data_IF_565074265046
#
_entry.id   IF_565074265046
#
_cell.length_a   1.000
_cell.length_b   1.000
_cell.length_c   1.000
_cell.angle_alpha   90.00
_cell.angle_beta   90.00
_cell.angle_gamma   90.00
#
_symmetry.space_group_name_H-M   'P 1'
#
loop_
_entity.id
_entity.type
_entity.pdbx_description
1 polymer ?
#
# COMPACT_ATOMS: atom_id res chain seq x y z
N UNK A 1 11.02 8.05 -3.49
CA UNK A 1 11.08 6.79 -3.44
C UNK A 1 12.57 5.93 -3.47
N UNK A 2 12.68 4.81 -2.84
CA UNK A 2 14.58 4.44 -3.41
C UNK A 2 14.01 3.21 -4.61
N UNK A 3 13.78 3.59 -5.37
CA UNK A 3 13.39 2.44 -6.30
C UNK A 3 14.56 2.78 -8.26
N UNK A 4 14.87 3.73 -7.54
CA UNK A 4 16.40 4.17 -8.73
C UNK A 4 17.83 3.44 -8.09
N UNK A 5 17.67 3.47 -6.87
CA UNK A 5 18.92 2.57 -6.00
C UNK A 5 18.75 1.47 -6.14
N UNK A 6 17.20 0.37 -6.24
CA UNK A 6 16.79 -0.84 -6.41
C UNK A 6 17.07 -0.82 -7.69
N UNK A 7 16.71 -0.26 -8.92
CA UNK A 7 17.25 -0.50 -10.23
C UNK A 7 18.38 -0.75 -10.64
N UNK A 8 19.12 0.51 -9.80
CA UNK A 8 20.48 0.17 -10.42
C UNK A 8 21.83 -0.70 -9.48
N UNK A 9 21.27 -1.21 -8.60
CA UNK A 9 21.56 -2.12 -7.82
C UNK A 9 21.20 -3.78 -8.22
N UNK A 10 19.90 -3.96 -8.70
CA UNK A 10 19.32 -4.98 -9.41
C UNK A 10 18.52 -4.61 -10.54
N UNK A 11 19.34 -4.86 -11.51
CA UNK A 11 18.44 -4.32 -12.67
C UNK A 11 17.72 -5.27 -13.29
N UNK A 12 17.78 -6.59 -12.88
CA UNK A 12 16.43 -7.84 -13.59
C UNK A 12 15.61 -7.73 -12.20
N UNK A 13 15.13 -6.86 -11.20
CA UNK A 13 14.17 -7.06 -10.28
C UNK A 13 12.86 -6.85 -10.83
N UNK A 14 12.23 -7.33 -10.25
CA UNK A 14 10.47 -7.61 -11.20
C UNK A 14 9.94 -6.47 -9.89
N UNK A 15 9.18 -5.67 -10.13
CA UNK A 15 8.31 -4.72 -9.07
C UNK A 15 7.28 -5.21 -9.81
N UNK A 16 6.39 -4.96 -8.07
CA UNK A 16 4.93 -5.38 -8.47
C UNK A 16 4.55 -3.97 -7.07
N UNK A 17 4.01 -2.98 -8.03
CA UNK A 17 3.14 -1.96 -7.63
C UNK A 17 1.81 -2.36 -6.70
N UNK A 18 2.02 -2.35 -5.40
CA UNK A 18 0.25 -2.30 -4.99
C UNK A 18 -0.41 -0.84 -4.88
N UNK A 19 -1.11 -0.78 -5.63
CA UNK A 19 -2.27 0.40 -5.65
C UNK A 19 -3.32 0.23 -4.19
N UNK A 20 -3.53 1.25 -3.20
CA UNK A 20 -4.80 1.56 -2.55
C UNK A 20 -5.37 2.69 -2.48
N UNK A 21 -6.70 2.98 -2.11
CA UNK A 21 -7.46 4.40 -1.74
C UNK A 21 -6.45 5.04 -1.06
N UNK A 22 -6.05 6.24 -1.69
CA UNK A 22 -4.95 7.21 -0.73
C UNK A 22 -5.66 7.27 0.69
N UNK A 23 -7.54 7.68 0.91
CA UNK A 23 -7.77 8.03 2.32
C UNK A 23 -7.74 6.59 3.28
N UNK A 24 -8.14 5.20 2.74
CA UNK A 24 -7.94 4.46 3.36
C UNK A 24 -6.36 3.88 4.09
N UNK A 25 -5.48 4.28 3.14
CA UNK A 25 -4.45 3.93 3.30
C UNK A 25 -3.93 5.32 4.54
N UNK A 26 -4.43 6.95 4.61
CA UNK A 26 -3.87 7.54 5.49
C UNK A 26 -4.52 7.69 6.72
N UNK A 27 -5.70 6.77 6.83
CA UNK A 27 -6.70 6.36 8.08
C UNK A 27 -6.12 5.35 8.58
N UNK A 28 -5.82 4.33 7.64
CA UNK A 28 -4.65 3.31 7.97
C UNK A 28 -3.54 3.81 8.87
N UNK A 29 -2.69 4.45 8.44
CA UNK A 29 -1.50 4.90 8.83
C UNK A 29 -1.43 5.70 10.36
N UNK A 30 -2.45 6.98 10.03
CA UNK A 30 -3.09 7.40 11.55
C UNK A 30 -3.05 7.20 12.45
N UNK A 31 -4.12 5.72 12.19
CA UNK A 31 -4.52 4.97 13.30
C UNK A 31 -3.32 3.81 13.89
N UNK A 32 -2.18 3.49 13.15
CA UNK A 32 -1.49 3.40 13.54
C UNK A 32 -0.58 3.38 14.30
N UNK A 33 0.08 5.15 14.07
CA UNK A 33 0.80 5.96 14.39
C UNK A 33 -0.22 6.50 16.42
N UNK A 34 -1.36 6.81 16.38
CA UNK A 34 -2.18 6.75 17.58
C UNK A 34 -1.93 5.55 18.54
N UNK A 35 -2.19 4.65 17.95
CA UNK A 35 -1.89 3.41 18.82
C UNK A 35 -0.25 3.35 19.08
N UNK A 36 0.86 3.30 17.77
CA UNK A 36 2.06 3.80 18.40
C UNK A 36 2.56 4.75 19.41
N UNK A 37 1.51 5.82 19.22
CA UNK A 37 2.55 6.87 19.75
C UNK A 37 1.78 6.61 21.39
N UNK A 38 0.67 6.23 21.87
CA UNK A 38 0.11 5.36 23.56
C UNK A 38 0.82 4.55 23.71
N UNK A 39 1.53 3.48 23.01
CA UNK A 39 2.30 2.71 23.60
C UNK A 39 3.95 3.05 23.83
N UNK A 40 4.37 4.13 23.13
CA UNK A 40 6.08 4.20 22.79
C UNK A 40 6.56 5.18 22.81
N UNK A 41 5.40 6.27 22.79
CA UNK A 41 5.80 7.68 22.71
C UNK A 41 6.27 8.06 24.23
N UNK A 42 7.44 8.92 23.48
CA UNK A 42 8.00 9.89 24.96
C UNK A 42 7.42 10.92 24.99
N UNK A 43 6.63 11.52 24.00
CA UNK A 43 6.26 13.05 23.98
C UNK A 43 4.45 12.81 23.64
N UNK A 44 3.58 13.30 24.15
CA UNK A 44 1.88 13.04 23.39
C UNK A 44 2.19 13.29 22.01
N UNK A 45 1.10 12.64 21.36
CA UNK A 45 1.04 12.57 20.11
C UNK A 45 0.39 13.82 19.49
N UNK A 46 0.64 14.44 18.24
CA UNK A 46 0.16 15.48 17.78
C UNK A 46 -1.00 15.32 17.64
N UNK A 47 -1.87 16.41 17.24
CA UNK A 47 -3.70 16.41 17.18
C UNK A 47 -3.59 15.97 16.37
N UNK A 48 -5.16 14.77 15.85
CA UNK A 48 -5.63 13.94 14.95
C UNK A 48 -5.52 14.89 13.86
N UNK A 49 -5.90 15.80 13.95
CA UNK A 49 -5.94 17.07 12.77
C UNK A 49 -4.73 16.61 11.81
N UNK A 50 -3.70 17.34 13.06
CA UNK A 50 -2.06 17.25 12.63
C UNK A 50 -1.73 16.37 11.72
N UNK A 51 -2.25 15.34 12.18
CA UNK A 51 -1.74 13.97 12.27
C UNK A 51 -2.24 13.20 10.27
N UNK A 52 -3.15 13.42 10.40
CA UNK A 52 -4.07 13.79 9.08
C UNK A 52 -3.38 14.99 7.82
N UNK A 53 -3.28 15.72 7.93
CA UNK A 53 -2.63 16.85 7.02
C UNK A 53 -0.96 16.32 7.18
N UNK A 54 0.02 15.48 7.38
CA UNK A 54 1.21 15.63 7.52
C UNK A 54 1.59 13.90 6.97
N UNK A 55 0.42 13.72 7.31
CA UNK A 55 0.19 11.93 6.49
C UNK A 55 -0.22 12.29 5.39
N UNK A 56 -1.21 12.98 4.85
CA UNK A 56 -1.92 13.37 3.59
C UNK A 56 -0.25 14.09 2.57
N UNK A 57 0.03 14.77 3.27
CA UNK A 57 1.10 15.66 2.58
C UNK A 57 2.33 14.90 2.37
N UNK A 58 3.10 13.75 3.31
CA UNK A 58 3.95 12.91 2.90
C UNK A 58 3.36 11.42 1.99
N UNK A 59 1.91 11.19 1.75
CA UNK A 59 1.34 10.31 0.74
C UNK A 59 1.21 10.96 -0.46
N UNK A 60 1.03 12.25 -0.70
CA UNK A 60 1.56 12.62 -1.73
C UNK A 60 2.83 12.80 -2.51
N UNK A 61 3.72 13.14 -1.73
CA UNK A 61 4.95 13.56 -1.63
C UNK A 61 5.33 12.03 -2.36
N UNK A 62 5.32 10.86 -1.53
CA UNK A 62 5.74 9.66 -1.79
C UNK A 62 5.19 9.30 -3.56
N UNK A 63 3.60 9.53 -3.44
CA UNK A 63 3.01 8.92 -4.90
C UNK A 63 3.60 9.43 -5.88
N UNK A 64 4.23 11.47 -6.10
CA UNK A 64 4.79 11.99 -7.12
C UNK A 64 6.16 11.30 -7.16
N UNK A 65 6.89 11.09 -6.11
CA UNK A 65 8.47 10.75 -5.97
C UNK A 65 8.01 9.25 -7.01
N UNK A 66 7.11 8.30 -6.43
CA UNK A 66 6.76 7.13 -7.27
C UNK A 66 6.51 7.28 -8.65
N UNK A 67 6.23 7.81 -8.97
CA UNK A 67 5.19 7.98 -10.38
C UNK A 67 6.62 8.34 -11.18
N UNK A 68 7.59 9.25 -10.98
CA UNK A 68 8.80 10.02 -11.42
C UNK A 68 9.38 8.87 -11.29
N UNK A 69 9.79 7.63 -10.38
CA UNK A 69 10.56 6.95 -10.31
C UNK A 69 10.17 5.35 -11.67
N UNK A 70 8.94 5.78 -11.64
CA UNK A 70 8.21 4.28 -12.62
C UNK A 70 9.03 4.36 -13.69
N UNK A 71 9.27 5.51 -14.34
CA UNK A 71 9.69 6.07 -15.98
C UNK A 71 10.57 5.67 -16.17
N UNK A 72 11.96 4.92 -15.54
CA UNK A 72 13.18 3.99 -15.18
C UNK A 72 12.71 2.68 -15.27
N UNK A 73 11.39 1.86 -15.43
CA UNK A 73 11.41 0.45 -14.82
C UNK A 73 10.80 0.20 -16.75
N UNK A 74 11.58 -0.62 -16.88
CA UNK A 74 10.70 -1.78 -18.24
C UNK A 74 9.62 -1.80 -17.78
N UNK A 75 8.85 -1.83 -19.26
CA UNK A 75 7.57 -1.87 -18.81
C UNK A 75 7.14 -3.73 -17.95
N UNK A 76 7.75 -4.39 -18.73
CA UNK A 76 7.95 -6.24 -18.61
C UNK A 76 8.51 -6.56 -16.76
N UNK A 77 8.84 -5.10 -16.15
CA UNK A 77 9.47 -5.15 -15.03
C UNK A 77 8.68 -4.72 -13.93
N UNK A 78 7.65 -4.08 -14.47
CA UNK A 78 6.62 -3.98 -13.83
C UNK A 78 5.30 -4.04 -14.14
N UNK A 79 4.50 -4.51 -12.54
CA UNK A 79 2.96 -4.96 -12.36
C UNK A 79 2.59 -4.08 -11.43
N UNK A 80 1.07 -3.00 -11.57
CA UNK A 80 0.40 -2.58 -11.28
C UNK A 80 -0.70 -3.82 -10.86
N UNK A 81 -0.99 -3.74 -9.17
CA UNK A 81 -2.14 -4.42 -8.89
C UNK A 81 -3.23 -3.39 -7.67
N UNK A 82 -4.37 -3.93 -7.97
CA UNK A 82 -5.33 -3.10 -7.18
C UNK A 82 -4.85 -4.27 -5.99
N UNK A 83 -5.13 -3.77 -4.54
CA UNK A 83 -4.96 -3.61 -3.30
C UNK A 83 -6.70 -4.73 -3.20
N UNK A 84 -8.13 -3.75 -3.74
CA UNK A 84 -9.17 -4.03 -3.87
C UNK A 84 -9.14 -5.58 -4.65
N UNK A 85 -8.16 -5.89 -5.68
CA UNK A 85 -8.32 -7.01 -6.58
C UNK A 85 -7.57 -8.41 -5.78
N UNK A 86 -6.60 -7.87 -4.91
CA UNK A 86 -5.87 -8.58 -4.25
C UNK A 86 -6.91 -9.31 -3.08
N UNK A 87 -7.32 -8.55 -2.12
CA UNK A 87 -8.57 -8.51 -1.01
C UNK A 87 -9.53 -9.59 -1.68
N UNK A 88 -9.91 -9.33 -3.14
CA UNK A 88 -11.16 -10.05 -3.29
C UNK A 88 -11.05 -11.34 -4.21
N UNK A 89 -10.49 -11.44 -4.86
CA UNK A 89 -9.74 -12.12 -6.05
C UNK A 89 -8.29 -12.79 -5.93
N UNK A 90 -7.69 -13.13 -4.45
CA UNK A 90 -6.56 -13.13 -3.99
C UNK A 90 -5.71 -13.79 -5.09
N UNK A 91 -5.95 -15.17 -5.33
CA UNK A 91 -5.69 -16.10 -6.36
C UNK A 91 -5.70 -15.83 -7.61
N UNK A 92 -6.42 -15.42 -8.48
CA UNK A 92 -5.93 -14.74 -9.76
C UNK A 92 -5.44 -14.09 -9.71
N UNK A 93 -5.41 -12.80 -8.62
CA UNK A 93 -4.27 -11.72 -8.81
C UNK A 93 -3.22 -12.03 -8.53
N UNK A 94 -2.41 -13.00 -7.41
CA UNK A 94 -1.23 -13.59 -7.55
C UNK A 94 -0.77 -15.00 -8.73
N UNK A 95 -1.85 -15.63 -9.46
CA UNK A 95 -1.74 -15.84 -10.65
C UNK A 95 -1.30 -15.20 -11.71
N UNK A 96 -1.86 -13.30 -12.07
CA UNK A 96 -1.80 -12.68 -12.58
C UNK A 96 -0.16 -12.11 -12.75
N UNK A 97 0.49 -12.39 -11.48
CA UNK A 97 1.85 -12.00 -11.31
C UNK A 97 2.69 -13.02 -11.71
N UNK A 98 2.66 -14.25 -11.66
CA UNK A 98 3.18 -14.97 -11.73
C UNK A 98 3.15 -15.63 -13.67
N UNK A 99 2.21 -15.38 -14.25
CA UNK A 99 1.64 -15.07 -15.77
C UNK A 99 2.87 -13.98 -16.46
N UNK A 100 2.48 -12.92 -15.59
CA UNK A 100 3.23 -11.50 -15.89
C UNK A 100 4.66 -11.72 -16.31
N UNK A 101 5.26 -12.24 -15.50
CA UNK A 101 6.62 -12.00 -15.08
C UNK A 101 7.72 -13.90 -15.43
N UNK A 102 6.45 -14.56 -16.13
CA UNK A 102 6.90 -15.86 -16.36
C UNK A 102 7.55 -16.37 -15.19
N UNK A 103 6.89 -16.60 -14.40
CA UNK A 103 7.24 -17.36 -12.74
C UNK A 103 6.85 -18.66 -12.99
N UNK A 104 8.15 -19.82 -13.33
CA UNK A 104 7.54 -21.19 -13.03
C UNK A 104 7.07 -21.48 -11.87
N UNK A 105 6.52 -23.35 -11.59
CA UNK A 105 6.16 -23.31 -10.34
C UNK A 105 4.82 -23.22 -9.76
N UNK A 106 4.13 -22.44 -10.83
CA UNK A 106 2.35 -22.14 -9.83
C UNK A 106 1.70 -23.44 -9.90
N UNK A 107 2.14 -24.43 -10.44
CA UNK A 107 1.29 -26.11 -9.75
C UNK A 107 1.78 -26.08 -8.10
N UNK A 108 3.18 -26.03 -7.94
CA UNK A 108 3.54 -26.38 -6.73
C UNK A 108 3.04 -24.96 -5.77
N UNK A 109 3.43 -23.90 -6.50
CA UNK A 109 2.91 -22.76 -5.20
C UNK A 109 1.59 -22.61 -5.18
N UNK A 110 0.43 -22.95 -6.04
CA UNK A 110 -1.10 -22.71 -5.75
C UNK A 110 -1.54 -23.30 -4.73
N UNK A 111 -1.42 -24.45 -4.08
CA UNK A 111 -1.59 -25.14 -3.25
C UNK A 111 -1.25 -24.15 -1.79
N UNK A 112 -0.15 -24.15 -1.42
CA UNK A 112 0.05 -23.05 -0.47
C UNK A 112 -0.73 -21.85 -0.44
N UNK A 113 -0.19 -20.96 -1.51
CA UNK A 113 -1.45 -19.70 -1.37
C UNK A 113 -2.77 -19.69 -1.07
N UNK A 114 -3.29 -20.79 -1.84
CA UNK A 114 -4.79 -21.07 -1.26
C UNK A 114 -4.71 -21.23 0.26
N UNK A 115 -4.46 -22.27 1.02
CA UNK A 115 -4.14 -22.38 2.35
C UNK A 115 -3.89 -20.70 2.87
N UNK A 116 -2.76 -20.09 2.39
CA UNK A 116 -2.58 -18.67 2.78
C UNK A 116 -3.63 -17.72 3.20
N UNK A 117 -4.16 -17.79 1.64
CA UNK A 117 -5.48 -16.85 1.52
C UNK A 117 -6.99 -17.58 2.31
N UNK A 118 -7.07 -18.76 2.60
CA UNK A 118 -7.92 -19.19 3.86
C UNK A 118 -8.29 -18.60 4.64
N UNK A 119 -6.88 -18.97 5.75
CA UNK A 119 -5.97 -18.15 6.43
C UNK A 119 -6.58 -16.74 6.40
N UNK A 120 -6.27 -15.78 5.59
CA UNK A 120 -6.03 -14.51 5.58
C UNK A 120 -7.34 -14.20 5.61
N UNK A 121 -8.63 -14.58 4.82
CA UNK A 121 -9.94 -13.98 4.50
C UNK A 121 -10.57 -14.09 6.11
N UNK A 122 -9.99 -15.16 7.07
CA UNK A 122 -10.65 -15.17 9.00
C UNK A 122 -10.30 -14.24 9.48
N UNK A 123 -9.25 -13.80 9.09
CA UNK A 123 -9.08 -11.99 9.65
C UNK A 123 -9.58 -10.90 9.24
N UNK A 124 -10.77 -10.62 10.25
CA UNK A 124 -11.29 -8.99 10.10
C UNK A 124 -10.58 -8.17 10.22
N UNK A 125 -9.93 -7.01 9.32
CA UNK A 125 -9.52 -5.44 10.04
C UNK A 125 -10.70 -4.91 10.35
N UNK A 126 -10.30 -4.16 11.24
CA UNK A 126 -10.96 -3.65 11.91
C UNK A 126 -11.34 -1.62 11.56
N UNK A 127 -12.73 -1.91 11.27
CA UNK A 127 -12.83 -0.47 10.41
C UNK A 127 -12.57 0.63 11.22
N UNK A 128 -11.64 1.65 10.67
CA UNK A 128 -10.94 2.88 10.63
C UNK A 128 -12.02 3.61 10.35
N UNK A 129 -12.91 3.80 11.21
CA UNK A 129 -13.64 5.62 11.41
C UNK A 129 -13.30 6.67 11.74
N UNK A 130 -13.29 7.93 11.14
CA UNK A 130 -12.95 9.09 11.29
C UNK A 130 -14.10 9.78 12.23
N UNK A 131 -14.28 10.35 12.73
CA UNK A 131 -15.66 11.59 12.59
C UNK A 131 -15.22 12.09 11.61
N UNK A 132 -16.85 12.72 11.32
CA UNK A 132 -16.93 13.24 9.61
C UNK A 132 -16.22 14.50 9.36
N UNK A 133 -16.09 15.33 10.64
CA UNK A 133 -15.70 16.58 10.32
C UNK A 133 -14.14 16.25 10.07
N UNK A 134 -13.29 14.71 10.28
CA UNK A 134 -12.16 14.86 9.60
C UNK A 134 -12.00 14.19 8.58
N UNK A 135 -12.80 13.38 8.38
CA UNK A 135 -12.93 12.84 6.76
C UNK A 135 -13.27 13.99 5.97
N UNK A 136 -14.06 14.94 6.14
CA UNK A 136 -13.98 16.01 5.12
C UNK A 136 -12.55 16.65 5.04
N UNK A 137 -11.69 16.63 6.19
CA UNK A 137 -10.71 17.77 6.22
C UNK A 137 -9.64 16.62 5.33
N UNK A 138 -9.87 15.70 5.28
CA UNK A 138 -8.88 14.05 5.03
C UNK A 138 -8.75 14.39 2.79
N UNK A 139 -10.35 14.40 2.69
CA UNK A 139 -10.52 14.90 1.33
C UNK A 139 -10.05 16.14 0.96
N UNK A 140 -10.15 17.34 1.63
CA UNK A 140 -9.65 18.87 1.02
C UNK A 140 -8.52 18.45 0.56
N UNK A 141 -7.72 17.73 1.95
CA UNK A 141 -6.23 17.90 1.79
C UNK A 141 -5.64 17.12 0.64
N UNK A 142 -6.51 16.07 0.44
CA UNK A 142 -6.30 15.41 -0.92
C UNK A 142 -6.33 15.74 -2.00
N UNK A 143 -7.10 17.25 -2.26
CA UNK A 143 -7.46 17.61 -3.59
C UNK A 143 -6.17 18.90 -3.61
N UNK A 144 -5.82 19.15 -2.73
CA UNK A 144 -4.76 20.49 -2.76
C UNK A 144 -2.99 19.87 -2.52
N UNK A 145 -2.89 18.60 -2.54
CA UNK A 145 -1.80 17.91 -2.62
C UNK A 145 -1.35 17.34 -3.83
#
# INVERSE_FOLDING_TARGET
ARLRLLIKHFPRARFVLLQRSPIDSIRSLVQVKQRLGDLVGLQPPPSLFRQLEETATAHAELMQSLEQSQRFIPAEQLLEVSYGDLVTRPLETVKRIYDHFGIVGWSEAEGPIRQRVARAQAYQADPVHLPEHLEQHLQDCLKTA
#
